data_IF_261263613931
#
_entry.id   IF_261263613931
#
_cell.length_a   1.000
_cell.length_b   1.000
_cell.length_c   1.000
_cell.angle_alpha   90.00
_cell.angle_beta   90.00
_cell.angle_gamma   90.00
#
_symmetry.space_group_name_H-M   'P 1'
#
loop_
_entity.id
_entity.type
_entity.pdbx_description
1 polymer ?
#
# COMPACT_ATOMS: atom_id res chain seq x y z
N UNK A 1 2.66 -11.67 0.53
CA UNK A 1 1.43 -11.04 1.03
C UNK A 1 1.74 -9.83 1.70
N UNK A 2 1.00 -8.82 2.09
CA UNK A 2 1.28 -7.78 2.57
C UNK A 2 0.42 -7.91 3.79
N UNK A 3 0.44 -7.30 5.13
CA UNK A 3 -0.08 -7.27 6.23
C UNK A 3 -1.07 -6.01 5.87
N UNK A 4 -2.39 -6.20 6.60
CA UNK A 4 -3.46 -4.91 6.57
C UNK A 4 -3.55 -4.40 7.97
N UNK A 5 -4.01 -3.02 8.72
CA UNK A 5 -4.26 -2.89 9.68
C UNK A 5 -6.05 -2.73 9.71
N UNK A 6 -6.38 -2.76 10.97
CA UNK A 6 -8.01 -2.84 10.57
C UNK A 6 -8.37 -1.36 10.84
N UNK A 7 -9.11 -0.27 9.88
CA UNK A 7 -9.29 0.69 10.56
C UNK A 7 -11.23 0.79 10.83
N UNK A 8 -11.86 -0.58 10.62
CA UNK A 8 -13.32 -0.63 10.81
C UNK A 8 -13.60 -2.04 10.57
N UNK A 9 -14.72 -2.48 10.83
CA UNK A 9 -15.36 -3.30 10.58
C UNK A 9 -15.49 -3.57 8.57
N UNK A 10 -15.59 -2.81 8.19
CA UNK A 10 -15.85 -3.05 6.63
C UNK A 10 -14.83 -2.08 6.13
N UNK A 11 -12.66 -1.37 6.59
CA UNK A 11 -12.23 -0.68 5.88
C UNK A 11 -10.89 -1.25 6.73
N UNK A 12 -9.82 -1.76 5.83
CA UNK A 12 -8.61 -2.37 5.53
C UNK A 12 -7.57 -1.63 5.20
N UNK A 13 -6.60 -1.05 6.08
CA UNK A 13 -5.50 0.23 5.53
C UNK A 13 -4.50 -0.94 5.19
N UNK A 14 -4.24 -0.95 3.79
CA UNK A 14 -2.60 -1.74 3.26
C UNK A 14 -1.01 -0.74 2.81
N UNK A 15 -0.15 -1.16 2.97
CA UNK A 15 0.93 -0.45 2.13
C UNK A 15 0.78 -1.49 0.71
N UNK A 16 0.84 -0.95 -0.21
CA UNK A 16 0.84 -1.69 -1.51
C UNK A 16 2.52 -1.98 -1.78
N UNK A 17 3.34 -3.00 -2.21
CA UNK A 17 4.41 -3.36 -2.02
C UNK A 17 5.05 -2.53 -3.22
N UNK A 18 6.16 -2.97 -3.85
CA UNK A 18 6.93 -2.59 -4.49
C UNK A 18 6.71 -3.50 -5.91
N UNK A 19 6.50 -2.88 -6.66
CA UNK A 19 6.16 -4.17 -8.53
C UNK A 19 6.82 -3.15 -9.70
N UNK A 20 8.40 -4.23 -9.57
CA UNK A 20 8.66 -3.43 -11.10
C UNK A 20 7.80 -3.28 -12.54
N UNK A 21 6.98 -4.21 -12.63
CA UNK A 21 5.92 -4.42 -13.80
C UNK A 21 4.54 -3.60 -13.44
N UNK A 22 4.60 -2.97 -14.66
CA UNK A 22 3.08 -2.54 -14.64
C UNK A 22 1.78 -3.46 -14.98
N UNK A 23 0.45 -3.03 -14.76
CA UNK A 23 -0.29 -3.78 -14.91
C UNK A 23 -1.25 -4.30 -13.79
N UNK A 24 -2.71 -4.61 -14.20
CA UNK A 24 -3.61 -4.71 -13.26
C UNK A 24 -3.02 -6.30 -12.39
N UNK A 25 -3.40 -5.93 -10.63
CA UNK A 25 -3.06 -7.10 -10.03
C UNK A 25 -4.58 -7.66 -9.24
N UNK A 26 -4.92 -8.69 -9.01
CA UNK A 26 -6.05 -9.56 -8.06
C UNK A 26 -5.89 -9.31 -6.85
N UNK A 27 -6.57 -8.74 -6.01
CA UNK A 27 -6.42 -8.72 -4.99
C UNK A 27 -7.70 -9.64 -3.83
N UNK A 28 -6.82 -10.55 -3.18
CA UNK A 28 -7.44 -11.67 -2.35
C UNK A 28 -7.49 -11.04 -1.09
N UNK A 29 -8.08 -11.84 -0.04
CA UNK A 29 -7.88 -12.16 1.21
C UNK A 29 -7.24 -13.09 2.04
N UNK A 30 -6.32 -13.12 2.79
CA UNK A 30 -6.06 -14.59 3.84
C UNK A 30 -5.84 -14.27 5.16
N UNK A 31 -6.31 -15.05 6.02
CA UNK A 31 -6.37 -15.32 6.56
C UNK A 31 -6.49 -16.61 8.07
N UNK A 32 -5.34 -16.93 8.76
CA UNK A 32 -4.82 -18.15 9.10
C UNK A 32 -4.51 -19.45 7.91
N UNK A 33 -3.89 -18.76 6.98
CA UNK A 33 -3.67 -19.84 5.72
C UNK A 33 -4.81 -20.15 4.93
N UNK A 34 -6.34 -19.57 5.32
CA UNK A 34 -7.11 -19.30 4.31
C UNK A 34 -7.17 -18.35 3.47
N UNK A 35 -7.14 -19.15 2.20
CA UNK A 35 -7.66 -17.73 1.05
C UNK A 35 -9.23 -17.26 1.42
N UNK A 36 -9.45 -16.03 0.65
CA UNK A 36 -10.86 -15.44 1.02
C UNK A 36 -10.95 -14.61 -0.95
N UNK A 37 -11.88 -14.63 -1.25
CA UNK A 37 -12.57 -13.68 -1.99
C UNK A 37 -12.13 -14.03 -3.62
N UNK A 38 -11.35 -15.35 -3.67
CA UNK A 38 -10.51 -15.57 -4.88
C UNK A 38 -11.49 -15.45 -6.07
N UNK A 39 -12.58 -15.80 -5.98
CA UNK A 39 -13.67 -16.03 -7.18
C UNK A 39 -14.41 -14.63 -7.04
N UNK A 40 -13.81 -13.35 -6.18
CA UNK A 40 -14.43 -11.99 -6.44
C UNK A 40 -13.61 -11.19 -5.73
N UNK A 41 -12.28 -11.35 -6.78
CA UNK A 41 -11.05 -10.56 -6.15
C UNK A 41 -11.32 -9.26 -6.33
N UNK A 42 -10.34 -8.10 -5.18
CA UNK A 42 -10.08 -6.48 -5.79
C UNK A 42 -9.70 -6.35 -6.42
N UNK A 43 -9.20 -5.88 -7.55
CA UNK A 43 -8.55 -4.74 -8.56
C UNK A 43 -7.36 -4.01 -8.47
N UNK A 44 -6.15 -3.71 -8.02
CA UNK A 44 -5.09 -2.69 -7.67
C UNK A 44 -4.12 -2.35 -9.10
N UNK A 45 -4.07 -1.50 -9.54
CA UNK A 45 -3.19 -1.28 -11.39
C UNK A 45 -1.78 -0.37 -10.57
N UNK A 46 -0.65 -0.99 -10.77
CA UNK A 46 0.13 -0.65 -10.86
C UNK A 46 0.58 0.16 -12.53
N UNK A 47 0.67 1.60 -12.48
CA UNK A 47 0.84 2.42 -13.35
C UNK A 47 2.60 2.83 -13.22
N UNK A 48 3.32 3.11 -14.23
CA UNK A 48 4.63 3.28 -14.18
C UNK A 48 4.68 4.82 -14.10
N UNK A 49 5.06 6.08 -13.09
CA UNK A 49 5.31 7.38 -12.62
C UNK A 49 6.80 7.39 -13.70
N UNK A 50 5.80 7.74 -15.30
CA UNK A 50 6.70 8.52 -16.13
C UNK A 50 6.86 9.45 -15.78
N UNK A 51 5.82 10.40 -15.45
CA UNK A 51 6.38 11.82 -15.26
C UNK A 51 6.35 11.80 -13.77
N UNK A 52 7.34 12.61 -13.19
CA UNK A 52 7.66 12.88 -11.75
C UNK A 52 6.63 14.10 -10.87
N UNK A 53 5.66 13.67 -10.40
CA UNK A 53 5.16 14.32 -9.38
C UNK A 53 4.95 15.11 -8.18
N UNK A 54 4.89 16.24 -7.88
CA UNK A 54 5.13 16.47 -6.60
C UNK A 54 4.68 15.66 -4.99
N UNK A 55 4.01 15.02 -5.06
CA UNK A 55 2.78 14.36 -4.73
C UNK A 55 3.76 12.87 -4.20
N UNK A 56 4.37 12.11 -5.07
CA UNK A 56 5.44 10.97 -5.37
C UNK A 56 6.35 11.55 -4.69
N UNK A 57 6.98 12.88 -5.14
CA UNK A 57 7.86 13.22 -4.34
C UNK A 57 8.27 13.43 -2.66
N UNK A 58 6.97 14.12 -2.02
CA UNK A 58 6.84 13.71 -0.51
C UNK A 58 6.74 12.51 -0.62
N UNK A 59 6.00 11.89 -0.78
CA UNK A 59 5.23 10.01 -0.55
C UNK A 59 7.09 9.18 -0.33
N UNK A 60 7.84 9.70 -1.33
CA UNK A 60 9.05 9.21 -1.04
C UNK A 60 9.98 9.50 0.09
N UNK A 61 10.13 11.22 0.43
CA UNK A 61 10.62 11.61 1.41
C UNK A 61 10.25 11.03 2.37
N UNK A 62 8.48 10.99 2.96
CA UNK A 62 8.38 10.23 4.32
C UNK A 62 8.72 9.12 3.86
N UNK A 63 9.19 8.22 3.40
CA UNK A 63 10.25 6.68 3.49
C UNK A 63 11.66 7.04 3.63
N UNK A 64 12.29 7.81 3.29
CA UNK A 64 13.32 8.58 3.35
C UNK A 64 14.40 9.20 4.56
N UNK A 65 13.80 10.35 5.07
CA UNK A 65 13.85 11.40 5.77
C UNK A 65 13.83 10.19 7.27
N UNK A 66 14.76 10.77 8.13
CA UNK A 66 15.22 10.08 9.35
C UNK A 66 14.45 10.69 10.57
N UNK A 67 13.75 10.15 11.79
CA UNK A 67 13.31 10.40 12.40
C UNK A 67 13.70 10.82 13.41
N UNK A 68 13.44 11.29 14.36
CA UNK A 68 13.64 12.20 15.75
C UNK A 68 13.17 11.47 16.52
N UNK A 69 13.20 11.52 18.10
CA UNK A 69 12.65 11.28 19.41
C UNK A 69 11.49 12.82 19.08
N UNK A 70 10.44 12.00 19.04
CA UNK A 70 8.71 12.83 19.31
C UNK A 70 8.11 13.40 18.39
N UNK A 71 9.01 12.85 17.32
CA UNK A 71 8.37 13.07 15.51
C UNK A 71 6.79 12.87 15.22
N UNK A 72 6.16 13.25 14.56
CA UNK A 72 5.09 12.51 13.80
C UNK A 72 5.25 11.03 14.27
N UNK A 73 3.54 10.52 13.92
CA UNK A 73 3.23 9.53 12.98
C UNK A 73 3.69 9.57 12.04
N UNK A 74 2.90 10.93 11.03
CA UNK A 74 3.27 11.70 9.51
C UNK A 74 3.74 12.76 9.92
N UNK A 75 5.04 13.24 9.15
CA UNK A 75 5.42 14.50 9.25
C UNK A 75 4.69 15.26 8.56
N UNK A 76 5.13 16.43 8.79
CA UNK A 76 3.88 17.45 8.02
C UNK A 76 4.60 18.15 6.23
#
# INVERSE_FOLDING_TARGET
>A
PVWGELITSNALRVQTPPRPTQGVVEVSLLFNNRPFCKHAPGRFAYTSLNDPTIEYGFQRLRKIIPRHPGDPERLP
#
